data_IF_195432549334
#
_entry.id   IF_195432549334
#
_cell.length_a   1.000
_cell.length_b   1.000
_cell.length_c   1.000
_cell.angle_alpha   90.00
_cell.angle_beta   90.00
_cell.angle_gamma   90.00
#
_symmetry.space_group_name_H-M   'P 1'
#
loop_
_entity.id
_entity.type
_entity.pdbx_description
1 polymer ?
#
# COMPACT_ATOMS: atom_id res chain seq x y z
N UNK A 1 -20.38 17.12 7.93
CA UNK A 1 -20.77 15.85 7.04
C UNK A 1 -20.00 14.69 7.49
N UNK A 2 -19.07 14.34 8.33
CA UNK A 2 -19.08 12.97 8.85
C UNK A 2 -20.18 13.11 9.93
N UNK A 3 -20.63 13.68 10.59
CA UNK A 3 -21.39 13.72 11.46
C UNK A 3 -22.59 13.15 11.04
N UNK A 4 -23.02 13.82 9.82
CA UNK A 4 -24.30 13.68 8.95
C UNK A 4 -24.13 11.98 8.66
N UNK A 5 -23.11 11.86 8.38
CA UNK A 5 -22.87 10.42 7.41
C UNK A 5 -23.29 9.17 8.29
N UNK A 6 -22.59 9.48 10.03
CA UNK A 6 -22.86 8.50 10.99
C UNK A 6 -24.14 8.79 11.36
N UNK A 7 -25.01 9.79 11.31
CA UNK A 7 -26.10 9.35 11.75
C UNK A 7 -26.96 8.84 11.31
N UNK A 8 -27.18 8.58 9.46
CA UNK A 8 -27.44 8.43 8.64
C UNK A 8 -27.14 6.44 8.51
N UNK A 9 -26.67 6.73 9.15
CA UNK A 9 -25.56 5.14 8.83
C UNK A 9 -26.23 3.74 9.49
N UNK A 10 -26.65 2.85 9.36
CA UNK A 10 -27.03 1.90 9.59
C UNK A 10 -26.88 1.52 11.19
N UNK A 11 -27.92 1.23 12.18
CA UNK A 11 -27.24 0.56 13.87
C UNK A 11 -27.83 -0.55 13.87
N UNK A 12 -26.52 -1.14 13.90
CA UNK A 12 -26.52 -2.63 14.10
C UNK A 12 -26.50 -3.12 15.45
N UNK A 13 -27.26 -4.53 15.95
CA UNK A 13 -27.04 -4.34 17.41
C UNK A 13 -26.04 -4.73 18.03
N UNK A 14 -25.91 -3.80 19.10
CA UNK A 14 -24.60 -3.17 20.26
C UNK A 14 -23.85 -5.01 20.67
N UNK A 15 -24.78 -6.12 20.91
CA UNK A 15 -24.39 -6.64 21.35
C UNK A 15 -23.55 -8.01 20.33
N UNK A 16 -24.16 -7.73 19.23
CA UNK A 16 -23.73 -8.98 17.91
C UNK A 16 -22.17 -7.77 17.31
N UNK A 17 -22.29 -6.38 17.66
CA UNK A 17 -20.92 -5.64 17.33
C UNK A 17 -20.23 -6.30 18.14
N UNK A 18 -20.14 -6.21 19.54
CA UNK A 18 -19.29 -6.50 20.83
C UNK A 18 -18.61 -7.61 20.54
N UNK A 19 -19.80 -8.54 20.13
CA UNK A 19 -19.13 -10.10 19.46
C UNK A 19 -18.09 -10.06 18.50
N UNK A 20 -18.40 -9.61 17.21
CA UNK A 20 -17.53 -9.25 16.45
C UNK A 20 -16.16 -8.71 16.77
N UNK A 21 -16.03 -7.89 17.57
CA UNK A 21 -14.66 -7.53 18.03
C UNK A 21 -13.19 -8.10 17.79
N UNK A 22 -13.50 -9.55 18.54
CA UNK A 22 -12.15 -10.34 18.15
C UNK A 22 -12.06 -10.81 16.74
N UNK A 23 -13.20 -11.01 16.26
CA UNK A 23 -12.68 -11.18 14.75
C UNK A 23 -12.32 -10.28 14.01
N UNK A 24 -12.66 -9.09 14.19
CA UNK A 24 -11.77 -7.79 13.40
C UNK A 24 -10.75 -7.84 13.78
N UNK A 25 -10.25 -7.85 14.79
CA UNK A 25 -8.55 -7.83 15.25
C UNK A 25 -8.32 -8.63 14.37
N UNK A 26 -8.49 -10.08 14.10
CA UNK A 26 -8.01 -11.19 13.58
C UNK A 26 -8.09 -10.98 12.19
N UNK A 27 -9.15 -10.26 11.61
CA UNK A 27 -8.94 -9.61 9.93
C UNK A 27 -8.24 -8.83 10.36
N UNK A 28 -7.96 -7.53 10.90
CA UNK A 28 -7.11 -6.54 10.38
C UNK A 28 -5.62 -6.90 10.68
N UNK A 29 -5.46 -8.07 11.18
CA UNK A 29 -4.24 -8.71 11.64
C UNK A 29 -3.64 -9.33 10.22
N UNK A 30 -4.69 -10.09 9.63
CA UNK A 30 -4.40 -10.89 8.21
C UNK A 30 -4.31 -9.92 7.33
N UNK A 31 -5.35 -8.45 7.04
CA UNK A 31 -4.97 -7.54 6.23
C UNK A 31 -3.47 -7.29 6.64
N UNK A 32 -2.94 -6.39 7.53
CA UNK A 32 -1.91 -5.85 7.90
C UNK A 32 -0.81 -7.03 7.49
N UNK A 33 -0.66 -8.24 7.51
CA UNK A 33 0.18 -8.91 6.99
C UNK A 33 -0.15 -9.09 5.39
N UNK A 34 -1.32 -9.01 4.72
CA UNK A 34 -0.93 -9.11 3.24
C UNK A 34 -0.61 -7.70 2.68
N UNK A 35 -1.15 -6.34 3.40
CA UNK A 35 -0.62 -5.20 3.19
C UNK A 35 0.74 -4.72 3.29
N UNK A 36 1.48 -5.41 4.39
CA UNK A 36 2.91 -5.12 4.55
C UNK A 36 4.06 -6.52 3.96
N UNK A 37 3.13 -8.01 3.56
CA UNK A 37 3.92 -8.30 2.27
C UNK A 37 4.35 -7.52 1.13
N UNK A 38 3.02 -6.97 0.96
CA UNK A 38 3.22 -6.37 -0.54
C UNK A 38 3.86 -4.89 -1.06
N UNK A 39 3.93 -4.54 0.18
CA UNK A 39 4.62 -2.99 0.50
C UNK A 39 5.80 -2.89 0.39
N UNK A 40 6.29 -4.08 1.17
CA UNK A 40 7.86 -4.50 1.76
C UNK A 40 7.88 -4.86 0.00
N UNK A 41 7.36 -5.18 -0.50
CA UNK A 41 8.10 -6.05 -1.93
C UNK A 41 8.05 -4.93 -3.09
N UNK A 42 7.15 -3.65 -3.19
CA UNK A 42 6.75 -2.96 -3.86
C UNK A 42 8.04 -1.67 -3.59
N UNK A 43 8.15 -1.59 -2.25
CA UNK A 43 9.51 -1.12 -2.06
C UNK A 43 10.57 -0.83 -2.32
N UNK A 44 11.31 -2.03 -2.15
CA UNK A 44 12.00 -2.76 -1.65
C UNK A 44 12.83 -3.09 -3.43
N UNK A 45 11.26 -3.59 -3.84
CA UNK A 45 11.90 -4.26 -5.30
C UNK A 45 12.78 -3.94 -6.36
N UNK A 46 12.79 -2.73 -6.84
CA UNK A 46 13.85 -1.61 -7.70
C UNK A 46 15.16 -1.75 -7.20
N UNK A 47 15.72 -1.85 -5.95
CA UNK A 47 16.57 -1.56 -5.21
C UNK A 47 17.08 -3.01 -5.22
N UNK A 48 16.20 -3.75 -4.85
CA UNK A 48 16.80 -5.24 -4.88
C UNK A 48 17.04 -5.89 -6.51
N UNK A 49 16.47 -5.41 -7.39
CA UNK A 49 16.76 -5.46 -9.02
C UNK A 49 17.89 -5.02 -9.42
N UNK A 50 18.46 -3.81 -8.80
CA UNK A 50 19.71 -2.79 -8.88
C UNK A 50 20.91 -3.75 -8.37
N UNK A 51 20.60 -4.10 -7.28
CA UNK A 51 21.47 -5.07 -6.53
C UNK A 51 21.93 -6.06 -7.27
N UNK A 52 21.35 -7.36 -7.79
CA UNK A 52 20.91 -8.09 -8.55
C UNK A 52 21.83 -7.91 -9.86
N UNK A 53 21.41 -6.71 -10.55
CA UNK A 53 21.73 -6.67 -11.86
C UNK A 53 23.47 -6.26 -11.40
N UNK A 54 24.38 -5.69 -10.53
CA UNK A 54 25.15 -4.81 -10.14
C UNK A 54 26.16 -6.08 -10.43
N UNK A 55 25.56 -7.47 -8.88
CA UNK A 55 26.69 -8.67 -8.79
C UNK A 55 26.27 -9.44 -9.74
N UNK A 56 25.99 -9.84 -10.94
CA UNK A 56 25.57 -10.50 -11.88
C UNK A 56 26.43 -10.05 -12.85
N UNK A 57 26.68 -8.55 -13.21
CA UNK A 57 27.67 -8.27 -14.20
C UNK A 57 26.47 -7.80 -15.19
N UNK A 58 25.70 -8.81 -15.69
CA UNK A 58 24.75 -8.70 -16.35
C UNK A 58 22.98 -8.45 -16.62
N UNK A 59 22.16 -8.51 -17.42
CA UNK A 59 21.00 -8.16 -17.22
C UNK A 59 19.99 -9.51 -18.04
N UNK A 60 19.43 -10.01 -17.29
CA UNK A 60 18.27 -11.01 -17.76
C UNK A 60 16.99 -11.53 -17.09
N UNK A 61 16.15 -11.83 -18.03
CA UNK A 61 14.79 -11.68 -17.95
C UNK A 61 14.22 -11.71 -17.22
N UNK A 62 14.79 -12.91 -16.49
CA UNK A 62 14.39 -13.75 -14.65
C UNK A 62 15.64 -13.83 -14.12
N UNK A 63 16.08 -13.24 -13.17
CA UNK A 63 16.82 -12.92 -12.19
C UNK A 63 16.46 -13.20 -10.78
N UNK A 64 16.32 -15.00 -10.20
CA UNK A 64 15.84 -14.99 -9.01
C UNK A 64 16.73 -13.99 -7.89
N UNK A 65 15.87 -13.45 -7.22
CA UNK A 65 16.66 -12.53 -5.65
C UNK A 65 17.83 -13.66 -5.58
N UNK A 66 18.95 -13.68 -5.18
CA UNK A 66 19.79 -14.57 -4.52
C UNK A 66 19.92 -14.54 -3.06
N UNK A 67 20.27 -15.42 -2.09
CA UNK A 67 19.87 -15.98 -0.77
C UNK A 67 20.22 -14.67 0.25
N UNK A 68 21.12 -13.52 -0.57
CA UNK A 68 21.72 -12.55 0.55
C UNK A 68 20.82 -11.54 0.40
N UNK A 69 19.90 -11.40 -0.45
CA UNK A 69 18.59 -10.18 -0.48
C UNK A 69 18.14 -10.31 0.51
N UNK A 70 17.70 -11.16 1.66
CA UNK A 70 17.00 -11.00 2.62
C UNK A 70 16.77 -9.91 3.54
N UNK A 71 18.31 -9.48 3.28
CA UNK A 71 18.97 -7.76 4.07
C UNK A 71 18.27 -7.05 3.39
N UNK A 72 17.81 -6.40 2.47
CA UNK A 72 17.19 -5.69 1.34
C UNK A 72 15.63 -5.68 2.17
N UNK A 73 14.92 -7.07 2.02
CA UNK A 73 13.42 -7.07 2.91
C UNK A 73 13.63 -7.24 4.21
N UNK A 74 14.71 -7.47 4.96
CA UNK A 74 14.58 -6.74 6.04
C UNK A 74 14.92 -4.99 6.19
N UNK A 75 15.79 -4.71 5.55
CA UNK A 75 15.99 -3.23 5.96
C UNK A 75 14.45 -2.21 5.40
N UNK A 76 13.83 -2.72 3.71
CA UNK A 76 12.27 -2.53 3.58
C UNK A 76 11.27 -2.64 4.61
N UNK A 77 11.09 -3.55 5.41
CA UNK A 77 10.18 -3.88 6.48
C UNK A 77 10.49 -3.11 7.16
N UNK A 78 11.13 -2.79 8.03
CA UNK A 78 11.87 -2.13 9.33
C UNK A 78 11.40 -0.82 8.71
N UNK A 79 11.83 0.15 7.12
CA UNK A 79 11.60 1.26 7.14
C UNK A 79 10.33 1.80 7.28
N UNK A 80 9.34 0.58 6.62
CA UNK A 80 7.68 0.92 6.74
C UNK A 80 7.16 0.56 8.28
N UNK A 81 8.10 0.05 9.16
CA UNK A 81 7.40 -0.17 10.36
C UNK A 81 8.05 1.08 11.34
N UNK A 82 8.79 1.91 11.20
CA UNK A 82 9.00 3.07 11.12
C UNK A 82 7.81 4.60 10.27
N UNK A 83 8.11 4.22 9.46
CA UNK A 83 6.90 4.84 8.34
C UNK A 83 5.42 5.80 9.08
N UNK A 84 5.23 3.92 9.65
CA UNK A 84 3.60 3.42 10.02
C UNK A 84 3.67 4.40 11.60
N UNK A 85 4.70 3.61 12.24
CA UNK A 85 5.09 4.47 13.60
C UNK A 85 4.66 5.62 14.07
N UNK A 86 5.75 6.79 13.14
CA UNK A 86 5.95 7.77 13.14
C UNK A 86 4.80 8.51 12.57
N UNK A 87 3.89 8.28 11.31
CA UNK A 87 2.75 8.95 10.54
C UNK A 87 1.54 8.23 10.04
N UNK A 88 1.87 7.17 9.92
CA UNK A 88 0.69 6.01 9.24
C UNK A 88 -0.36 6.25 9.88
N UNK A 89 -0.51 6.18 11.34
CA UNK A 89 -1.47 6.23 12.25
C UNK A 89 -2.22 7.90 11.82
N UNK A 90 -1.98 8.55 11.55
CA UNK A 90 -3.22 9.67 11.08
C UNK A 90 -3.40 9.75 9.58
N UNK A 91 -2.70 8.56 8.76
CA UNK A 91 -3.75 8.21 7.54
C UNK A 91 -4.91 7.29 7.35
N UNK A 92 -4.13 6.19 8.25
CA UNK A 92 -5.39 5.17 9.09
C UNK A 92 -6.46 5.84 9.36
N UNK A 93 -6.42 6.96 10.69
CA UNK A 93 -7.33 7.40 11.18
C UNK A 93 -8.26 7.85 10.22
N UNK A 94 -7.87 8.92 9.33
CA UNK A 94 -8.51 9.65 8.32
C UNK A 94 -9.10 8.88 7.21
N UNK A 95 -8.37 7.57 6.64
CA UNK A 95 -9.36 6.79 5.96
C UNK A 95 -10.40 5.59 7.12
N UNK A 96 -10.61 5.16 7.96
CA UNK A 96 -10.82 4.35 8.57
C UNK A 96 -12.32 4.85 9.13
N UNK A 97 -11.70 6.15 9.28
CA UNK A 97 -13.41 6.91 10.29
C UNK A 97 -14.20 7.87 9.69
N UNK A 98 -13.66 8.60 8.13
CA UNK A 98 -13.77 9.86 7.72
C UNK A 98 -14.77 9.36 6.75
N UNK A 99 -14.40 8.34 5.63
CA UNK A 99 -15.33 7.76 4.90
C UNK A 99 -16.63 7.41 4.69
N UNK A 100 -16.51 6.50 5.71
CA UNK A 100 -18.01 6.19 5.89
C UNK A 100 -17.86 5.58 7.72
N UNK A 101 -18.97 5.03 8.27
CA UNK A 101 -19.39 4.83 9.51
C UNK A 101 -18.70 3.66 9.64
N UNK A 102 -17.37 3.18 10.41
CA UNK A 102 -16.70 2.40 10.74
C UNK A 102 -17.50 1.06 12.10
N UNK A 103 -17.70 0.18 12.10
CA UNK A 103 -18.32 -0.81 12.98
C UNK A 103 -17.29 -1.91 12.83
N UNK A 104 -16.97 -2.78 14.14
CA UNK A 104 -16.86 -3.98 13.68
C UNK A 104 -17.54 -5.15 12.79
N UNK A 105 -18.19 -5.21 12.38
CA UNK A 105 -19.07 -5.53 11.54
C UNK A 105 -18.77 -5.30 9.88
N UNK A 106 -18.41 -4.19 9.77
CA UNK A 106 -18.22 -3.19 8.46
C UNK A 106 -16.68 -3.81 8.20
N UNK A 107 -15.68 -3.48 9.86
CA UNK A 107 -14.34 -3.27 9.24
C UNK A 107 -13.99 -4.80 8.80
N UNK A 108 -14.35 -5.97 9.45
CA UNK A 108 -14.33 -7.12 9.23
C UNK A 108 -15.03 -7.17 7.62
N UNK A 109 -15.96 -7.12 6.94
CA UNK A 109 -15.95 -7.03 5.49
C UNK A 109 -14.83 -6.02 4.46
N UNK A 110 -14.66 -5.16 4.95
CA UNK A 110 -13.50 -4.50 4.21
C UNK A 110 -12.08 -4.64 4.33
N UNK A 111 -12.07 -5.10 5.68
CA UNK A 111 -9.99 -5.87 5.84
C UNK A 111 -10.39 -7.26 4.75
N UNK A 112 -11.07 -8.15 5.25
CA UNK A 112 -11.22 -9.38 4.46
C UNK A 112 -11.31 -9.24 2.63
N UNK A 113 -12.20 -8.20 2.21
CA UNK A 113 -12.50 -7.82 0.96
C UNK A 113 -10.57 -6.92 0.51
N UNK A 114 -10.32 -6.51 1.06
CA UNK A 114 -8.63 -5.79 0.93
C UNK A 114 -8.03 -6.93 0.80
N UNK A 115 -7.87 -7.72 2.09
CA UNK A 115 -6.71 -9.15 2.18
C UNK A 115 -6.73 -9.80 0.98
N UNK A 116 -8.39 -10.10 0.08
CA UNK A 116 -8.53 -10.99 -0.62
C UNK A 116 -7.87 -10.59 -1.73
N UNK A 117 -8.20 -9.57 -2.14
CA UNK A 117 -7.65 -8.66 -3.76
C UNK A 117 -6.25 -8.57 -3.86
N UNK A 118 -5.58 -8.44 -2.46
CA UNK A 118 -3.92 -7.78 -2.33
C UNK A 118 -3.32 -8.88 -2.45
N UNK A 119 -4.01 -10.06 -1.83
CA UNK A 119 -3.16 -11.63 -1.79
C UNK A 119 -3.32 -11.97 -3.18
N UNK A 120 -4.61 -12.03 -3.82
CA UNK A 120 -4.73 -12.97 -5.31
C UNK A 120 -4.25 -11.82 -6.20
N UNK A 121 -3.95 -10.50 -5.85
CA UNK A 121 -2.99 -9.68 -7.00
C UNK A 121 -1.94 -10.05 -6.95
N UNK A 122 -1.31 -10.18 -5.78
CA UNK A 122 0.05 -10.40 -5.61
C UNK A 122 0.80 -11.65 -5.20
N UNK A 123 -0.04 -13.01 -5.84
CA UNK A 123 0.45 -13.83 -6.71
C UNK A 123 0.11 -14.12 -8.21
N UNK A 124 -1.06 -13.24 -8.58
CA UNK A 124 -0.97 -13.08 -10.02
C UNK A 124 0.35 -12.56 -10.63
N UNK A 125 1.20 -11.46 -9.72
CA UNK A 125 2.26 -10.49 -10.12
C UNK A 125 1.70 -9.12 -10.54
N UNK A 126 0.29 -8.83 -10.13
CA UNK A 126 0.45 -7.65 -10.67
C UNK A 126 0.42 -6.64 -9.15
N UNK A 127 1.14 -5.21 -10.29
CA UNK A 127 1.19 -4.18 -9.31
C UNK A 127 0.53 -3.43 -8.21
N UNK A 128 0.48 -3.66 -7.09
CA UNK A 128 -1.35 -3.33 -6.72
C UNK A 128 -0.98 -2.77 -5.93
N UNK A 129 -1.63 -1.66 -5.33
CA UNK A 129 -1.67 -0.54 -4.34
C UNK A 129 -2.30 -1.01 -2.99
N UNK A 130 -1.94 -1.30 -1.87
CA UNK A 130 -2.57 -1.85 -0.91
C UNK A 130 -3.77 -0.74 -0.45
N UNK A 131 -3.42 0.80 -0.31
CA UNK A 131 -4.38 1.77 -0.40
C UNK A 131 -5.33 2.11 -1.10
N UNK A 132 -5.82 1.55 -2.26
CA UNK A 132 -6.39 1.20 -3.13
C UNK A 132 -7.33 0.36 -3.24
N UNK A 133 -6.88 -0.43 -2.46
CA UNK A 133 -7.90 -2.16 -2.43
C UNK A 133 -8.43 -1.60 -1.13
N UNK A 134 -7.71 -1.36 -0.35
CA UNK A 134 -8.96 -0.80 1.03
C UNK A 134 -9.62 0.18 0.95
N UNK A 135 -9.47 1.44 0.23
CA UNK A 135 -10.36 2.46 -0.12
C UNK A 135 -11.91 1.87 -0.89
N UNK A 136 -11.31 1.19 -1.83
CA UNK A 136 -12.27 0.35 -2.84
C UNK A 136 -13.12 -0.06 -1.99
N UNK A 137 -12.77 -1.45 -1.06
CA UNK A 137 -13.72 -2.45 0.11
C UNK A 137 -14.03 -1.34 1.03
N UNK A 138 -13.51 -0.04 1.42
CA UNK A 138 -14.22 0.77 2.18
C UNK A 138 -15.42 1.02 1.71
N UNK A 139 -15.35 1.69 0.14
CA UNK A 139 -16.13 2.19 -0.50
C UNK A 139 -17.22 1.58 -0.89
N UNK A 140 -16.95 -0.15 -1.44
CA UNK A 140 -18.14 -1.06 -1.47
C UNK A 140 -19.09 -1.25 -0.18
N UNK A 141 -18.04 -1.17 1.05
CA UNK A 141 -19.30 -1.56 2.05
C UNK A 141 -19.56 -0.60 1.91
N UNK A 142 -19.74 1.04 2.20
CA UNK A 142 -20.22 1.95 2.05
C UNK A 142 -21.38 1.99 1.15
N UNK A 143 -21.30 1.88 -0.13
CA UNK A 143 -22.37 1.63 -0.59
C UNK A 143 -23.36 0.90 -0.76
N UNK A 144 -23.78 0.04 0.45
CA UNK A 144 -24.74 -0.70 0.74
C UNK A 144 -25.56 0.34 1.83
N UNK A 145 -25.36 1.43 2.15
CA UNK A 145 -26.06 2.64 2.85
C UNK A 145 -26.50 3.47 1.97
N UNK A 146 -26.13 3.26 0.75
CA UNK A 146 -26.19 4.15 -0.46
C UNK A 146 -25.44 5.35 -0.89
N UNK A 147 -25.70 6.34 -1.34
CA UNK A 147 -25.16 7.42 -1.97
C UNK A 147 -24.29 8.49 -0.73
N UNK A 148 -25.60 8.54 0.57
CA UNK A 148 -25.60 9.79 1.80
C UNK A 148 -24.72 8.60 2.75
N UNK A 149 -23.92 7.45 2.55
CA UNK A 149 -22.92 6.93 3.80
C UNK A 149 -21.70 7.09 3.24
N UNK A 150 -21.22 7.58 2.03
CA UNK A 150 -20.13 8.00 1.76
C UNK A 150 -19.97 9.28 1.45
N UNK A 151 -18.58 9.32 2.28
CA UNK A 151 -17.84 11.00 2.07
C UNK A 151 -17.47 11.73 0.82
N UNK A 152 -18.04 11.90 -0.29
CA UNK A 152 -17.09 12.01 -1.64
C UNK A 152 -16.04 13.08 -1.30
N UNK A 153 -16.46 13.92 -0.59
CA UNK A 153 -15.45 14.79 -0.26
C UNK A 153 -14.44 14.31 -0.20
N UNK A 154 -13.79 13.82 1.05
CA UNK A 154 -12.68 13.04 1.30
C UNK A 154 -12.46 11.88 0.54
N UNK A 155 -13.36 11.31 -0.35
CA UNK A 155 -12.97 10.59 -0.83
C UNK A 155 -12.31 11.50 -2.86
N UNK A 156 -12.95 11.76 -3.16
CA UNK A 156 -12.12 13.03 -4.02
C UNK A 156 -11.26 13.59 -3.50
N UNK A 157 -10.54 13.78 -2.72
CA UNK A 157 -9.60 14.24 -2.03
C UNK A 157 -8.57 13.11 -2.31
N UNK A 158 -8.92 12.36 -1.51
CA UNK A 158 -7.70 10.84 -1.87
C UNK A 158 -7.53 10.43 -3.12
N UNK A 159 -8.64 10.55 -4.21
CA UNK A 159 -7.94 10.07 -5.27
C UNK A 159 -7.21 11.38 -6.04
N UNK A 160 -7.60 12.85 -5.76
CA UNK A 160 -6.91 13.42 -6.27
C UNK A 160 -5.20 13.66 -5.77
N UNK A 161 -5.36 12.96 -4.73
CA UNK A 161 -4.12 13.20 -3.62
C UNK A 161 -3.34 11.39 -4.35
N UNK A 162 -3.87 10.80 -4.65
CA UNK A 162 -3.02 9.56 -5.85
C UNK A 162 -2.09 10.03 -7.15
N UNK A 163 -3.14 11.41 -7.66
CA UNK A 163 -3.35 12.24 -8.94
C UNK A 163 -1.69 12.57 -8.74
N UNK A 164 -1.93 13.21 -7.81
CA UNK A 164 -0.79 14.04 -7.33
C UNK A 164 0.82 13.25 -7.22
N UNK A 165 0.69 12.12 -6.27
CA UNK A 165 1.62 11.89 -6.09
C UNK A 165 2.38 10.89 -7.27
N UNK A 166 1.47 10.13 -8.18
CA UNK A 166 2.02 10.06 -9.54
C UNK A 166 2.85 10.88 -10.20
N UNK A 167 2.24 11.64 -10.09
CA UNK A 167 3.28 13.11 -10.88
C UNK A 167 4.26 13.75 -10.33
N UNK A 168 4.24 13.77 -8.88
CA UNK A 168 5.32 14.59 -8.18
C UNK A 168 6.90 13.08 -7.93
N UNK A 169 6.50 11.96 -7.92
CA UNK A 169 7.25 10.77 -8.27
C UNK A 169 7.64 10.40 -8.87
N UNK A 170 6.94 10.76 -10.04
CA UNK A 170 7.63 10.71 -11.48
C UNK A 170 8.37 11.64 -12.16
N UNK A 171 8.24 12.73 -11.86
CA UNK A 171 9.50 13.74 -12.07
C UNK A 171 10.66 13.53 -11.24
N UNK A 172 10.23 13.49 -10.03
CA UNK A 172 11.77 13.35 -9.24
C UNK A 172 12.26 12.23 -9.22
N UNK A 173 11.48 10.66 -10.03
CA UNK A 173 12.32 9.51 -10.05
C UNK A 173 13.50 9.97 -11.68
N UNK A 174 12.55 10.91 -12.72
CA UNK A 174 13.05 11.21 -13.78
C UNK A 174 14.24 11.98 -14.02
N UNK A 175 14.02 12.95 -12.01
CA UNK A 175 15.74 13.74 -12.65
C UNK A 175 16.61 13.09 -11.21
N UNK A 176 16.33 11.53 -10.59
CA UNK A 176 17.28 11.50 -10.46
C UNK A 176 18.08 10.66 -11.31
N UNK A 177 17.14 10.03 -12.23
CA UNK A 177 17.81 9.34 -13.45
C UNK A 177 18.55 10.02 -14.25
N UNK A 178 17.93 11.13 -15.09
CA UNK A 178 18.31 12.23 -15.19
C UNK A 178 20.17 12.39 -15.21
N UNK A 179 20.27 12.94 -13.95
CA UNK A 179 21.14 13.48 -13.14
C UNK A 179 22.68 12.34 -13.63
N UNK A 180 21.95 11.01 -12.99
CA UNK A 180 22.83 9.61 -12.96
C UNK A 180 23.17 9.60 -14.16
N UNK A 181 22.62 9.67 -15.27
CA UNK A 181 22.82 9.09 -16.58
C UNK A 181 23.49 10.34 -17.20
N UNK A 182 23.62 11.86 -16.91
CA UNK A 182 24.28 12.85 -17.88
C UNK A 182 25.30 12.99 -16.75
N UNK A 183 26.04 12.41 -15.50
CA UNK A 183 26.70 12.48 -14.36
C UNK A 183 28.30 12.58 -15.49
N UNK A 184 29.04 13.24 -15.85
CA UNK A 184 30.42 13.16 -16.13
C UNK A 184 31.03 11.70 -15.49
N UNK A 185 31.06 11.08 -15.82
CA UNK A 185 31.59 9.44 -15.44
C UNK A 185 33.54 9.99 -15.83
N UNK A 186 33.97 10.29 -15.34
CA UNK A 186 35.51 10.58 -15.42
C UNK A 186 36.23 9.01 -15.70
N UNK A 187 35.81 7.93 -15.23
CA UNK A 187 36.22 6.62 -15.33
C UNK A 187 35.14 5.39 -14.99
N UNK A 188 34.72 4.78 -15.96
CA UNK A 188 33.79 3.61 -16.51
C UNK A 188 34.99 2.51 -15.16
N UNK A 189 33.90 1.91 -14.22
CA UNK A 189 34.87 1.09 -13.33
C UNK A 189 35.66 0.26 -14.29
N UNK A 190 36.22 -0.65 -13.66
CA UNK A 190 37.07 -1.91 -14.33
C UNK A 190 35.96 -2.91 -15.25
N UNK A 191 35.09 -3.36 -14.35
CA UNK A 191 33.47 -4.05 -14.91
C UNK A 191 32.82 -3.82 -15.77
N UNK A 192 32.87 -2.62 -16.38
CA UNK A 192 32.26 -1.71 -17.26
C UNK A 192 33.09 -2.13 -19.10
N UNK A 193 34.44 -2.78 -18.58
CA UNK A 193 34.66 -3.24 -19.45
C UNK A 193 34.08 -4.14 -21.21
N UNK A 194 34.41 -3.23 -22.18
CA UNK A 194 33.84 -3.28 -23.48
C UNK A 194 34.09 -4.53 -23.59
N UNK A 195 33.43 -5.54 -24.18
CA UNK A 195 33.88 -6.46 -24.96
C UNK A 195 32.29 -6.37 -26.31
#
# INVERSE_FOLDING_TARGET
IVAAIHENAEVFDEKTELALRPLQVLTACLDSFSHGANDVANSVGPFAAIVTVYKAGSIKKKMPMGDDSYWILSLGAFGIVIGLALYGYKILHALGGKICKMTPSRGICIELGAAMVIIMGSRLGWPLSTTHCQVGATVGVACLEGVGGINWFILMKTVAGWVLTLIIVGFTASAFVAQGAAAPMTKYPAWAGHN
#
